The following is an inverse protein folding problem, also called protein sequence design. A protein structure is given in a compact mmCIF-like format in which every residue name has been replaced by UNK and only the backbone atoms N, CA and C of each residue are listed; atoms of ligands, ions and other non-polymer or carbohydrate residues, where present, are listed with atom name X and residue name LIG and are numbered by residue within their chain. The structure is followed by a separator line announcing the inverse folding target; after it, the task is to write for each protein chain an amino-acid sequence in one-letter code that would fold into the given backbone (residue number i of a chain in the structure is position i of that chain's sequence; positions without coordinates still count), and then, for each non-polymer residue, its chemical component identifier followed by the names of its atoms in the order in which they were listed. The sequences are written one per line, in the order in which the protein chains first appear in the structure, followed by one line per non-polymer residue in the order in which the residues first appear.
data_IF_616885355766
#
_entry.id   IF_616885355766
#
_cell.length_a   1.000
_cell.length_b   1.000
_cell.length_c   1.000
_cell.angle_alpha   90.00
_cell.angle_beta   90.00
_cell.angle_gamma   90.00
#
_symmetry.space_group_name_H-M   'P 1'
#
loop_
_entity.id
_entity.type
_entity.pdbx_description
1 polymer ?
#
# COMPACT_ATOMS: atom_id res chain seq x y z
N UNK A 1 49.81 -54.36 31.09
CA UNK A 1 49.03 -53.03 31.33
C UNK A 1 48.07 -53.14 29.98
N UNK A 2 46.86 -53.37 29.94
CA UNK A 2 46.03 -53.46 28.97
C UNK A 2 45.28 -51.83 29.09
N UNK A 3 45.33 -50.84 27.35
CA UNK A 3 44.59 -50.31 27.87
C UNK A 3 43.34 -50.20 26.97
N UNK A 4 42.20 -49.65 27.56
CA UNK A 4 40.47 -49.72 27.27
C UNK A 4 40.66 -48.47 26.79
N UNK A 5 40.22 -48.73 25.04
CA UNK A 5 39.70 -47.65 24.43
C UNK A 5 37.80 -47.19 24.66
N UNK A 6 37.78 -46.35 24.93
CA UNK A 6 36.76 -46.36 24.82
C UNK A 6 35.94 -44.89 23.93
N UNK A 7 35.48 -45.74 23.50
CA UNK A 7 34.96 -44.97 21.52
C UNK A 7 33.37 -44.49 22.05
N UNK A 8 33.87 -42.82 22.07
CA UNK A 8 32.51 -42.25 22.46
C UNK A 8 31.68 -42.19 20.66
N UNK A 9 30.60 -42.61 20.61
CA UNK A 9 29.37 -42.29 19.69
C UNK A 9 29.04 -41.36 19.99
N UNK A 10 29.08 -40.20 19.28
CA UNK A 10 28.33 -38.76 19.07
C UNK A 10 27.07 -39.18 17.93
N UNK A 11 26.12 -39.05 18.57
CA UNK A 11 24.82 -39.07 17.74
C UNK A 11 24.33 -38.24 17.59
N UNK A 12 24.87 -37.75 16.70
CA UNK A 12 23.97 -36.36 15.79
C UNK A 12 22.72 -36.29 15.33
N UNK A 13 21.71 -36.11 16.07
CA UNK A 13 20.41 -36.09 16.19
C UNK A 13 19.51 -34.86 14.89
N UNK A 14 19.94 -34.77 13.99
CA UNK A 14 19.26 -33.89 12.75
C UNK A 14 18.09 -33.88 13.15
N UNK A 15 17.68 -32.81 13.88
CA UNK A 15 16.37 -32.37 14.05
C UNK A 15 16.50 -31.48 12.62
N UNK A 16 14.90 -32.53 11.94
CA UNK A 16 14.69 -31.70 10.97
C UNK A 16 13.50 -30.90 10.79
N UNK A 17 13.65 -29.15 10.69
CA UNK A 17 12.62 -28.52 11.10
C UNK A 17 11.17 -28.98 10.28
N UNK A 18 10.34 -29.37 11.16
CA UNK A 18 8.90 -29.59 10.77
C UNK A 18 8.40 -28.76 10.38
N UNK A 19 7.80 -29.23 9.12
CA UNK A 19 6.92 -28.13 8.33
C UNK A 19 5.62 -28.08 8.96
N UNK A 20 5.19 -27.46 9.64
CA UNK A 20 3.75 -27.49 10.33
C UNK A 20 2.75 -26.83 9.30
N UNK A 21 2.23 -28.06 8.76
CA UNK A 21 1.20 -27.67 8.24
C UNK A 21 -0.13 -27.54 9.17
N UNK A 22 -0.56 -25.96 9.32
CA UNK A 22 -1.21 -25.79 9.89
C UNK A 22 -2.21 -26.33 9.95
N UNK A 23 -3.18 -27.07 10.62
CA UNK A 23 -4.10 -28.28 10.70
C UNK A 23 -5.97 -27.20 10.47
N UNK A 24 -6.61 -27.72 9.55
CA UNK A 24 -7.71 -27.09 9.01
C UNK A 24 -8.55 -27.09 10.43
N UNK A 25 -8.85 -25.94 11.01
CA UNK A 25 -10.22 -25.53 11.76
C UNK A 25 -11.36 -26.63 11.69
N UNK A 26 -12.21 -27.25 12.55
CA UNK A 26 -13.65 -27.67 11.76
C UNK A 26 -14.23 -26.98 11.25
N UNK A 27 -14.15 -25.76 10.89
CA UNK A 27 -15.36 -25.59 9.81
C UNK A 27 -14.54 -25.56 9.03
N UNK A 28 -13.26 -25.08 8.31
CA UNK A 28 -12.71 -25.18 7.14
C UNK A 28 -12.84 -26.73 6.90
N UNK A 29 -12.74 -27.83 7.88
CA UNK A 29 -13.30 -28.95 7.12
C UNK A 29 -14.62 -29.50 6.90
N UNK A 30 -15.17 -28.72 7.52
CA UNK A 30 -16.94 -28.57 7.54
C UNK A 30 -17.21 -28.01 5.60
N UNK A 31 -16.24 -27.33 5.66
CA UNK A 31 -16.20 -26.15 3.99
C UNK A 31 -15.47 -27.34 3.32
N UNK A 32 -14.70 -28.20 3.58
CA UNK A 32 -14.22 -28.93 2.32
C UNK A 32 -14.70 -30.40 1.92
N UNK A 33 -15.10 -30.60 3.14
CA UNK A 33 -16.35 -31.61 2.66
C UNK A 33 -17.81 -31.25 1.94
N UNK A 34 -17.78 -30.10 2.42
CA UNK A 34 -19.49 -29.22 1.40
C UNK A 34 -18.96 -29.29 -0.21
N UNK A 35 -17.29 -28.65 -0.18
CA UNK A 35 -17.14 -28.16 -1.61
C UNK A 35 -16.88 -30.14 -2.28
N UNK A 36 -16.48 -31.04 -1.86
CA UNK A 36 -16.11 -31.97 -2.19
C UNK A 36 -17.58 -32.53 -2.76
N UNK A 37 -18.40 -32.56 -1.80
CA UNK A 37 -19.37 -33.01 -2.04
C UNK A 37 -20.15 -32.31 -3.64
N UNK A 38 -19.95 -30.86 -3.41
CA UNK A 38 -20.86 -29.74 -4.37
C UNK A 38 -19.90 -30.39 -5.79
N UNK A 39 -18.67 -30.66 -5.68
CA UNK A 39 -17.98 -31.36 -6.90
C UNK A 39 -18.31 -32.33 -7.39
N UNK A 40 -18.71 -33.46 -6.77
CA UNK A 40 -19.10 -34.99 -6.98
C UNK A 40 -20.62 -34.89 -7.48
N UNK A 41 -20.91 -34.02 -7.28
CA UNK A 41 -22.49 -33.84 -7.71
C UNK A 41 -22.35 -33.04 -9.12
N UNK A 42 -21.73 -32.07 -8.99
CA UNK A 42 -21.64 -31.83 -10.56
C UNK A 42 -19.85 -31.66 -11.01
N UNK A 43 -19.69 -32.72 -11.52
CA UNK A 43 -18.42 -33.21 -12.27
C UNK A 43 -17.71 -32.25 -13.25
N UNK A 44 -18.74 -31.88 -14.27
CA UNK A 44 -18.32 -30.93 -15.19
C UNK A 44 -17.55 -29.32 -14.78
N UNK A 45 -17.52 -28.59 -13.72
CA UNK A 45 -17.46 -27.79 -13.22
C UNK A 45 -16.24 -28.02 -12.60
N UNK A 46 -15.34 -29.46 -12.53
CA UNK A 46 -14.15 -29.31 -11.66
C UNK A 46 -13.17 -28.85 -12.57
N UNK A 47 -12.95 -29.40 -14.00
CA UNK A 47 -12.04 -28.55 -14.61
C UNK A 47 -11.65 -26.79 -14.65
N UNK A 48 -12.71 -26.26 -14.92
CA UNK A 48 -12.80 -24.97 -14.75
C UNK A 48 -12.29 -24.44 -13.55
N UNK A 49 -12.97 -24.84 -12.77
CA UNK A 49 -12.99 -24.77 -11.04
C UNK A 49 -11.53 -24.75 -10.28
N UNK A 50 -10.99 -25.79 -11.04
CA UNK A 50 -9.85 -26.51 -11.05
C UNK A 50 -8.56 -25.41 -11.24
N UNK A 51 -9.10 -25.23 -12.20
CA UNK A 51 -7.89 -24.02 -13.50
C UNK A 51 -8.30 -22.43 -12.09
N UNK A 52 -9.33 -22.04 -11.99
CA UNK A 52 -9.32 -20.85 -11.52
C UNK A 52 -8.79 -20.91 -9.98
N UNK A 53 -9.07 -21.67 -9.35
CA UNK A 53 -8.23 -22.05 -8.14
C UNK A 53 -6.88 -22.06 -7.92
N UNK A 54 -6.18 -22.61 -9.23
CA UNK A 54 -4.49 -22.77 -9.58
C UNK A 54 -4.24 -20.98 -9.84
N UNK A 55 -5.07 -20.22 -10.45
CA UNK A 55 -4.69 -19.12 -10.92
C UNK A 55 -4.93 -18.34 -10.14
N UNK A 56 -6.00 -18.13 -8.79
CA UNK A 56 -6.36 -17.27 -7.86
C UNK A 56 -4.96 -17.63 -6.75
N UNK A 57 -4.27 -18.94 -6.36
CA UNK A 57 -3.16 -19.04 -5.90
C UNK A 57 -1.90 -18.38 -6.10
N UNK A 58 -1.93 -18.95 -7.62
CA UNK A 58 -0.71 -18.20 -8.61
C UNK A 58 -0.44 -16.45 -7.90
N UNK A 59 -1.96 -15.76 -8.11
CA UNK A 59 -1.87 -14.17 -7.65
C UNK A 59 -1.88 -14.16 -7.04
N UNK A 60 -2.14 -14.80 -5.49
CA UNK A 60 -1.97 -14.27 -4.08
C UNK A 60 -0.34 -14.89 -3.79
N UNK A 61 0.34 -15.57 -4.21
CA UNK A 61 1.63 -15.73 -4.39
C UNK A 61 2.50 -14.86 -4.98
N UNK A 62 1.90 -14.13 -6.47
CA UNK A 62 2.67 -12.93 -6.74
C UNK A 62 2.56 -11.66 -6.22
N UNK A 63 1.35 -11.64 -5.15
CA UNK A 63 0.53 -9.89 -4.71
C UNK A 63 1.74 -10.26 -3.24
N UNK A 64 1.94 -11.13 -2.63
CA UNK A 64 2.66 -11.55 -1.24
C UNK A 64 3.90 -10.95 -1.83
N UNK A 65 4.84 -11.44 -3.15
CA UNK A 65 5.98 -11.29 -2.92
C UNK A 65 6.14 -9.99 -3.84
N UNK A 66 5.18 -9.52 -4.53
CA UNK A 66 5.24 -8.42 -4.91
C UNK A 66 5.02 -7.20 -3.34
N UNK A 67 4.35 -7.44 -2.85
CA UNK A 67 4.28 -6.49 -1.58
C UNK A 67 6.03 -6.79 -0.40
N UNK A 68 6.31 -7.80 -0.19
CA UNK A 68 7.86 -7.94 -0.02
C UNK A 68 8.93 -7.16 -0.47
N UNK A 69 8.34 -7.42 -1.76
CA UNK A 69 9.73 -6.68 -3.12
C UNK A 69 9.63 -4.84 -2.62
N UNK A 70 8.54 -4.84 -2.45
CA UNK A 70 8.10 -3.19 -2.47
C UNK A 70 8.16 -2.51 -1.09
N UNK A 71 8.47 -3.42 0.12
CA UNK A 71 8.27 -2.72 1.29
C UNK A 71 9.04 -1.36 1.78
N UNK A 72 10.41 -1.70 1.53
CA UNK A 72 11.66 -0.71 1.14
C UNK A 72 10.99 0.17 0.97
N UNK A 73 10.37 0.55 -0.33
CA UNK A 73 10.39 1.48 -1.35
C UNK A 73 8.41 1.91 -0.73
N UNK A 74 7.93 1.24 -0.68
CA UNK A 74 6.14 1.63 -0.03
C UNK A 74 6.37 2.88 0.93
N UNK A 75 7.29 1.93 2.50
CA UNK A 75 7.89 2.92 3.49
C UNK A 75 9.19 3.87 3.36
N UNK A 76 9.82 4.55 2.36
CA UNK A 76 10.97 5.26 2.56
C UNK A 76 10.03 6.84 2.33
N UNK A 77 9.88 7.38 3.22
CA UNK A 77 9.40 8.90 3.56
C UNK A 77 10.47 9.86 3.19
N UNK A 78 11.44 9.72 2.37
CA UNK A 78 11.93 10.65 2.15
C UNK A 78 11.82 11.26 0.74
N UNK A 79 10.60 9.86 0.05
CA UNK A 79 10.38 10.60 -1.52
C UNK A 79 8.95 10.76 -0.79
N UNK A 80 7.94 9.57 -0.36
CA UNK A 80 6.60 9.50 -0.23
C UNK A 80 6.04 10.33 1.25
N UNK A 81 5.23 11.25 1.00
CA UNK A 81 4.62 12.25 1.70
C UNK A 81 4.35 11.85 2.79
N UNK A 82 3.84 12.02 4.54
CA UNK A 82 3.59 11.67 6.06
C UNK A 82 2.17 12.71 5.73
N UNK A 83 1.08 11.96 6.35
CA UNK A 83 0.20 12.64 6.91
C UNK A 83 -0.47 11.98 8.36
N UNK A 84 0.08 13.15 9.51
CA UNK A 84 -0.41 12.21 10.64
C UNK A 84 0.72 12.28 11.47
N UNK A 85 1.16 11.26 12.18
CA UNK A 85 2.56 10.75 13.23
C UNK A 85 3.24 10.35 11.94
N UNK A 86 4.78 10.89 11.86
CA UNK A 86 5.75 10.27 11.09
C UNK A 86 6.05 8.86 12.01
N UNK A 87 5.86 9.00 12.89
CA UNK A 87 6.52 7.96 13.85
C UNK A 87 5.20 7.13 14.71
N UNK A 88 4.08 7.19 13.99
CA UNK A 88 3.10 6.44 14.19
C UNK A 88 3.14 5.04 13.70
N UNK A 89 3.07 4.05 14.56
CA UNK A 89 2.83 2.54 14.66
C UNK A 89 1.62 2.06 13.29
N UNK A 90 0.75 2.32 13.61
CA UNK A 90 -0.90 2.30 13.16
C UNK A 90 -0.05 2.80 11.60
N UNK A 91 0.31 1.86 10.17
CA UNK A 91 0.52 2.47 8.95
C UNK A 91 -0.80 2.46 7.96
N UNK A 92 -0.93 3.56 7.34
CA UNK A 92 -1.76 2.92 6.28
C UNK A 92 -0.65 3.66 4.73
N UNK A 93 -1.13 2.83 4.07
CA UNK A 93 -0.75 2.95 2.63
C UNK A 93 -1.36 3.56 1.87
N UNK A 94 -1.45 4.64 1.24
CA UNK A 94 -2.57 5.32 0.36
C UNK A 94 -1.89 5.67 -1.28
N UNK A 95 -2.22 5.38 -1.85
CA UNK A 95 -2.25 5.46 -3.57
C UNK A 95 -3.24 6.56 -3.88
N UNK A 96 -2.51 7.25 -4.62
CA UNK A 96 -3.32 8.72 -4.28
C UNK A 96 -3.13 9.50 -5.89
N UNK A 97 -4.14 10.44 -6.51
CA UNK A 97 -3.69 11.15 -7.78
C UNK A 97 -4.91 12.72 -7.59
N UNK A 98 -3.67 13.63 -7.54
CA UNK A 98 -4.36 14.62 -6.94
C UNK A 98 -5.63 15.37 -8.07
N UNK A 99 -5.54 14.18 -8.62
CA UNK A 99 -7.00 15.11 -10.03
C UNK A 99 -7.66 14.10 -10.11
N UNK A 100 -7.86 12.85 -9.38
CA UNK A 100 -8.77 12.02 -9.17
C UNK A 100 -9.94 12.27 -7.94
N UNK A 101 -11.30 12.92 -8.28
CA UNK A 101 -12.40 13.25 -7.01
C UNK A 101 -12.46 12.31 -5.90
N UNK A 102 -12.11 11.31 -6.11
CA UNK A 102 -12.13 9.96 -4.98
C UNK A 102 -11.03 9.98 -4.22
N UNK A 103 -9.84 10.75 -4.74
CA UNK A 103 -8.50 10.43 -3.86
C UNK A 103 -9.12 11.95 -3.37
N UNK A 104 -9.24 12.91 -3.85
CA UNK A 104 -9.59 14.17 -2.78
C UNK A 104 -10.40 14.34 -1.62
N UNK A 105 -11.56 13.74 -1.66
CA UNK A 105 -12.50 12.76 -0.49
C UNK A 105 -11.56 12.10 0.47
N UNK A 106 -11.11 10.83 -0.20
CA UNK A 106 -10.36 10.24 0.87
C UNK A 106 -9.11 11.13 1.70
N UNK A 107 -8.63 11.84 1.09
CA UNK A 107 -7.52 12.83 1.19
C UNK A 107 -8.18 13.74 2.79
N UNK A 108 -9.49 14.20 2.65
CA UNK A 108 -9.96 14.84 3.46
C UNK A 108 -10.16 13.82 4.85
N UNK A 109 -10.89 12.45 4.20
CA UNK A 109 -11.19 11.47 5.46
C UNK A 109 -9.83 11.14 6.08
N UNK A 110 -8.37 10.95 5.72
CA UNK A 110 -7.31 10.44 6.06
C UNK A 110 -7.19 11.47 6.62
N UNK A 111 -6.95 13.11 6.57
CA UNK A 111 -6.24 13.75 7.32
C UNK A 111 -7.39 14.20 8.89
N UNK A 112 -8.65 14.11 8.27
CA UNK A 112 -9.44 13.83 9.69
C UNK A 112 -8.99 13.06 10.51
N UNK A 113 -8.68 11.80 10.45
CA UNK A 113 -8.23 10.45 10.94
C UNK A 113 -6.83 10.75 11.50
N UNK A 114 -6.22 11.17 11.07
CA UNK A 114 -4.79 11.35 11.46
C UNK A 114 -4.95 12.54 12.54
N UNK A 115 -5.88 13.68 12.25
CA UNK A 115 -5.67 14.40 13.86
C UNK A 115 -6.52 14.13 14.52
N UNK A 116 -7.37 12.41 14.66
CA UNK A 116 -7.87 12.15 15.86
C UNK A 116 -7.23 11.34 16.30
N UNK A 117 -6.45 10.14 15.73
CA UNK A 117 -5.66 9.44 16.09
C UNK A 117 -3.89 9.41 15.95
N UNK A 118 -3.36 9.71 17.12
CA UNK A 118 -1.96 10.39 17.68
C UNK A 118 -1.17 9.34 17.37
N UNK A 119 -1.61 7.88 17.05
CA UNK A 119 -1.23 6.68 15.98
C UNK A 119 -1.09 6.34 14.46
N UNK A 120 -1.82 7.35 14.36
CA UNK A 120 -1.91 7.44 12.77
C UNK A 120 -0.83 8.11 11.88
N UNK A 121 -0.16 7.26 11.17
CA UNK A 121 0.82 7.66 10.07
C UNK A 121 0.60 7.09 8.08
N UNK A 122 0.06 7.84 7.65
CA UNK A 122 -0.41 8.46 6.56
C UNK A 122 0.60 8.14 5.47
N UNK A 123 1.11 7.40 4.46
CA UNK A 123 2.23 7.10 4.07
C UNK A 123 1.56 7.67 2.38
N UNK A 124 1.96 8.77 1.75
CA UNK A 124 1.23 9.16 0.55
C UNK A 124 1.90 8.36 -0.85
N UNK A 125 1.38 8.17 -1.59
CA UNK A 125 2.31 7.38 -2.58
C UNK A 125 1.58 7.61 -4.04
N UNK A 126 2.12 8.90 -4.84
CA UNK A 126 1.44 9.57 -6.01
C UNK A 126 1.80 8.76 -7.21
N UNK A 127 0.65 8.27 -7.90
CA UNK A 127 0.10 7.84 -9.35
C UNK A 127 -0.58 8.82 -10.05
N UNK A 128 -0.24 9.60 -10.71
CA UNK A 128 -0.67 10.57 -11.64
C UNK A 128 -1.52 9.85 -12.81
N UNK A 129 -2.50 8.89 -12.52
CA UNK A 129 -3.17 7.97 -13.82
C UNK A 129 -4.11 9.28 -14.46
N UNK A 130 -4.68 10.27 -14.09
CA UNK A 130 -5.33 11.28 -15.13
C UNK A 130 -4.55 12.07 -16.01
N UNK A 131 -3.30 12.48 -15.39
CA UNK A 131 -3.01 13.45 -16.16
C UNK A 131 -1.49 13.57 -15.50
N UNK A 132 -0.35 13.33 -16.65
CA UNK A 132 0.82 13.14 -16.27
C UNK A 132 2.16 14.23 -16.59
N UNK A 133 1.22 15.14 -17.29
CA UNK A 133 1.86 16.42 -18.05
C UNK A 133 0.57 17.30 -18.11
N UNK A 134 1.55 18.61 -17.70
CA UNK A 134 0.54 19.96 -17.73
C UNK A 134 1.30 20.79 -18.64
N UNK A 135 0.43 21.52 -19.70
CA UNK A 135 0.87 22.21 -20.97
C UNK A 135 1.49 23.40 -20.59
N UNK A 136 2.84 23.69 -20.87
CA UNK A 136 3.44 25.01 -20.14
C UNK A 136 4.65 24.75 -18.91
N UNK A 137 4.09 23.94 -18.61
CA UNK A 137 4.78 23.29 -17.51
C UNK A 137 5.89 22.07 -17.18
N UNK A 138 7.10 21.86 -16.65
CA UNK A 138 8.00 20.49 -16.69
C UNK A 138 7.74 20.09 -15.56
N UNK A 139 6.60 20.10 -14.82
CA UNK A 139 6.15 19.41 -13.48
C UNK A 139 4.78 19.06 -14.06
N UNK A 140 4.07 18.24 -12.82
CA UNK A 140 2.55 17.98 -12.59
C UNK A 140 2.50 18.17 -11.47
N UNK A 141 1.03 17.82 -10.74
CA UNK A 141 0.44 18.45 -8.98
C UNK A 141 1.23 17.06 -8.62
N UNK A 142 1.52 16.31 -8.77
CA UNK A 142 2.28 14.85 -8.08
C UNK A 142 3.72 15.59 -7.81
N UNK A 143 4.67 15.53 -9.12
CA UNK A 143 5.89 15.61 -8.94
C UNK A 143 5.94 16.80 -8.06
N UNK A 144 5.31 18.31 -8.30
CA UNK A 144 5.83 19.56 -7.54
C UNK A 144 5.28 19.11 -6.13
N UNK A 145 4.36 18.27 -5.81
CA UNK A 145 3.97 17.78 -4.30
C UNK A 145 5.18 17.18 -3.93
N UNK A 146 6.00 16.06 -4.60
CA UNK A 146 7.14 15.37 -3.93
C UNK A 146 8.25 16.51 -3.99
N UNK A 147 8.45 17.27 -4.82
CA UNK A 147 10.03 18.32 -4.95
C UNK A 147 9.42 19.24 -3.79
N UNK A 148 8.40 19.93 -2.72
CA UNK A 148 7.93 20.53 -1.81
C UNK A 148 8.15 19.34 -0.68
N UNK A 149 7.64 18.10 -0.32
CA UNK A 149 7.93 17.41 0.99
C UNK A 149 9.71 17.25 0.93
N UNK A 150 10.16 16.79 -0.37
CA UNK A 150 11.49 16.66 -0.11
C UNK A 150 12.64 17.92 0.19
N UNK A 151 12.08 19.13 -0.43
CA UNK A 151 13.18 20.53 -0.17
C UNK A 151 12.33 21.87 0.85
N UNK A 152 11.22 21.35 1.32
CA UNK A 152 10.35 22.22 1.96
C UNK A 152 8.90 21.64 2.88
N UNK A 153 9.49 20.38 3.19
CA UNK A 153 8.34 19.79 4.37
C UNK A 153 7.48 20.21 5.05
N UNK A 154 8.08 21.69 5.46
CA UNK A 154 6.91 22.53 6.85
C UNK A 154 6.32 23.12 5.85
N UNK A 155 6.33 23.64 4.35
CA UNK A 155 5.36 24.14 3.61
C UNK A 155 4.12 23.08 3.04
N UNK A 156 4.68 21.44 2.98
CA UNK A 156 4.02 21.06 2.00
C UNK A 156 2.67 20.53 2.67
N UNK A 157 1.99 20.50 3.90
CA UNK A 157 1.23 20.61 4.48
C UNK A 157 -0.22 22.03 3.64
N UNK A 158 -0.04 22.66 3.83
CA UNK A 158 -0.29 23.82 3.03
C UNK A 158 -0.97 23.58 1.41
N UNK A 159 0.36 23.32 1.04
CA UNK A 159 0.42 22.50 -0.77
C UNK A 159 -0.26 21.71 -0.83
N UNK A 160 -0.32 20.59 -0.35
CA UNK A 160 -1.39 19.52 0.00
C UNK A 160 -2.86 19.97 -0.07
N UNK A 161 -3.12 20.42 0.88
CA UNK A 161 -4.46 20.98 1.06
C UNK A 161 -4.94 21.96 0.15
N UNK A 162 -4.59 22.73 -0.33
CA UNK A 162 -4.42 23.56 -1.50
C UNK A 162 -4.49 22.57 -3.33
N UNK A 163 -3.67 21.78 -3.26
CA UNK A 163 -3.77 20.80 -4.40
C UNK A 163 -5.20 19.92 -4.07
N UNK A 164 -5.45 19.49 -2.78
CA UNK A 164 -6.60 18.87 -2.75
C UNK A 164 -7.97 19.46 -2.89
N UNK A 165 -7.84 21.02 -2.56
CA UNK A 165 -9.17 21.59 -2.24
C UNK A 165 -9.95 22.17 -3.41
N UNK A 166 -8.65 22.31 -4.61
CA UNK A 166 -9.05 22.78 -6.29
C UNK A 166 -10.29 21.25 -6.75
N UNK A 167 -11.55 21.75 -7.42
CA UNK A 167 -12.28 20.88 -8.01
C UNK A 167 -11.57 20.33 -9.48
N UNK A 168 -11.77 19.48 -10.09
CA UNK A 168 -10.88 19.07 -11.07
C UNK A 168 -10.03 18.70 -11.28
N UNK A 169 -9.64 18.57 -12.71
CA UNK A 169 -7.97 18.44 -13.15
C UNK A 169 -6.82 19.86 -12.73
N UNK A 170 -6.39 19.52 -12.38
CA UNK A 170 -5.07 20.28 -11.86
C UNK A 170 -4.54 21.04 -13.38
N UNK A 171 -4.15 22.51 -13.85
CA UNK A 171 -3.73 23.18 -14.81
C UNK A 171 -2.70 24.29 -14.30
N UNK A 172 -1.73 24.64 -15.43
CA UNK A 172 -0.58 25.49 -15.18
C UNK A 172 -1.53 26.86 -14.37
N UNK A 173 -2.49 27.55 -13.96
CA UNK A 173 -2.52 28.37 -13.75
C UNK A 173 -2.95 27.90 -12.56
N UNK A 174 -3.28 26.91 -11.93
CA UNK A 174 -4.00 26.38 -10.53
C UNK A 174 -2.63 26.07 -10.16
N UNK A 175 -1.47 25.19 -10.65
CA UNK A 175 -0.47 24.86 -9.72
C UNK A 175 0.57 25.92 -9.44
N UNK A 176 0.18 27.28 -10.39
CA UNK A 176 1.79 28.39 -10.17
C UNK A 176 0.46 29.56 -8.80
N UNK A 177 -0.89 28.91 -9.09
CA UNK A 177 -1.18 29.71 -7.79
C UNK A 177 -1.22 29.23 -6.46
N UNK A 178 -0.87 27.85 -6.24
CA UNK A 178 -0.53 27.09 -5.19
C UNK A 178 0.90 27.44 -4.79
N UNK A 179 1.47 27.27 -5.74
CA UNK A 179 3.36 27.80 -5.73
C UNK A 179 3.11 29.04 -4.69
N UNK A 180 2.45 29.89 -5.69
CA UNK A 180 2.63 31.07 -5.20
C UNK A 180 2.26 32.03 -3.56
N UNK A 181 0.82 31.13 -3.39
CA UNK A 181 0.35 31.26 -2.30
C UNK A 181 1.04 30.70 -1.32
N UNK A 182 2.37 29.88 -1.22
CA UNK A 182 2.96 28.95 -0.24
C UNK A 182 4.14 29.31 -0.48
N UNK A 183 4.71 30.15 -1.70
CA UNK A 183 6.40 30.84 -1.20
C UNK A 183 7.06 28.99 -1.89
N UNK A 184 6.38 28.74 -2.52
CA UNK A 184 7.23 27.75 -3.34
C UNK A 184 7.24 27.54 -4.86
N UNK A 185 7.33 28.28 -5.70
CA UNK A 185 7.94 28.83 -6.97
C UNK A 185 9.01 27.79 -7.80
N UNK A 186 9.45 27.87 -6.66
CA UNK A 186 11.39 27.45 -7.48
C UNK A 186 11.02 26.20 -7.32
N UNK A 187 10.12 24.97 -6.69
CA UNK A 187 9.86 23.60 -7.07
C UNK A 187 8.81 23.50 -8.58
N UNK A 188 8.69 24.08 -9.06
CA UNK A 188 7.48 24.47 -10.65
C UNK A 188 8.63 23.96 -11.84
N UNK A 189 9.83 23.70 -11.41
CA UNK A 189 11.10 22.78 -12.97
C UNK A 189 10.66 21.60 -12.30
N UNK A 190 11.45 20.94 -13.47
CA UNK A 190 11.28 19.78 -14.12
C UNK A 190 12.26 18.77 -13.22
N UNK A 191 12.17 17.65 -12.93
CA UNK A 191 13.19 16.84 -11.80
C UNK A 191 13.07 15.29 -12.46
N UNK A 192 14.25 14.67 -12.69
CA UNK A 192 14.33 13.61 -13.69
C UNK A 192 14.30 12.28 -12.30
N UNK A 193 14.66 12.50 -11.44
CA UNK A 193 14.81 11.73 -10.30
C UNK A 193 13.46 11.83 -9.90
N UNK A 194 12.54 12.50 -9.31
CA UNK A 194 11.28 12.59 -9.23
C UNK A 194 10.43 12.21 -10.16
N UNK A 195 10.52 12.25 -11.64
CA UNK A 195 9.68 11.86 -12.54
C UNK A 195 10.28 9.96 -12.83
N UNK A 196 11.58 9.71 -12.19
CA UNK A 196 11.46 8.31 -12.02
C UNK A 196 10.73 7.39 -10.94
N UNK A 197 10.51 8.02 -10.07
CA UNK A 197 10.11 7.78 -8.49
C UNK A 197 8.38 7.64 -9.04
N UNK A 198 8.21 8.88 -9.62
CA UNK A 198 6.55 8.68 -9.83
C UNK A 198 6.24 7.18 -11.12
N UNK A 199 7.46 7.18 -12.13
CA UNK A 199 7.42 5.67 -12.46
C UNK A 199 7.55 4.45 -11.96
N UNK A 200 8.11 4.47 -10.82
CA UNK A 200 8.35 3.57 -9.95
C UNK A 200 7.16 3.42 -8.75
N UNK A 201 6.83 4.49 -8.64
CA UNK A 201 4.90 4.23 -7.91
C UNK A 201 4.62 3.55 -8.97
N UNK A 202 4.18 3.93 -10.23
CA UNK A 202 2.91 3.20 -11.38
C UNK A 202 3.41 1.57 -11.23
N UNK A 203 4.68 1.39 -11.55
CA UNK A 203 5.27 -0.30 -11.67
C UNK A 203 4.72 -0.79 -10.14
N UNK A 204 5.17 -0.24 -9.05
CA UNK A 204 4.40 -0.81 -8.08
C UNK A 204 3.30 -0.77 -7.80
N UNK A 205 2.14 0.46 -8.29
CA UNK A 205 0.88 0.10 -8.29
C UNK A 205 0.13 -1.50 -9.01
N UNK A 206 0.91 -1.32 -9.98
CA UNK A 206 0.20 -2.52 -10.86
C UNK A 206 0.77 -3.55 -10.56
N UNK A 207 2.08 -3.84 -9.70
CA UNK A 207 2.90 -4.89 -9.31
C UNK A 207 2.03 -5.37 -7.78
N UNK A 208 1.40 -4.59 -7.38
CA UNK A 208 0.15 -5.01 -6.68
C UNK A 208 -1.04 -5.35 -6.33
N UNK A 209 -1.42 -5.20 -8.07
CA UNK A 209 -2.68 -5.61 -8.77
C UNK A 209 -3.49 -4.56 -8.50
N UNK A 210 -3.16 -3.35 -8.23
CA UNK A 210 -4.57 -1.92 -8.07
C UNK A 210 -4.36 -1.51 -9.61
N UNK A 211 -5.47 -0.84 -9.90
CA UNK A 211 -6.29 -0.75 -11.15
C UNK A 211 -6.84 0.34 -10.92
N UNK A 212 -6.95 1.29 -10.14
CA UNK A 212 -7.35 2.84 -9.79
C UNK A 212 -7.21 2.94 -8.85
N UNK A 213 -7.08 4.54 -8.50
CA UNK A 213 -7.05 5.47 -7.49
C UNK A 213 -8.64 5.89 -7.03
N UNK A 214 -8.56 5.95 -6.10
CA UNK A 214 -7.31 6.00 -4.07
C UNK A 214 -7.65 4.18 -3.85
N UNK A 215 -6.28 4.00 -3.65
CA UNK A 215 -6.42 2.42 -3.14
C UNK A 215 -5.65 2.68 -1.41
N UNK A 216 -5.77 1.75 -0.98
CA UNK A 216 -5.36 1.78 0.59
C UNK A 216 -4.74 0.31 1.03
N UNK A 217 -3.65 0.63 1.89
CA UNK A 217 -3.75 -0.87 2.43
C UNK A 217 -3.41 -0.25 4.03
N UNK A 218 -3.71 -1.69 4.92
CA UNK A 218 -3.59 -1.20 6.40
C UNK A 218 -3.65 -2.85 6.96
N UNK A 219 -1.90 -2.67 6.89
CA UNK A 219 -1.64 -4.51 7.02
C UNK A 219 -1.83 -5.25 5.76
N UNK A 220 -2.11 -6.13 5.66
CA UNK A 220 -2.52 -6.99 4.41
C UNK A 220 -3.91 -6.63 4.00
N UNK A 221 -4.38 -5.90 4.46
CA UNK A 221 -6.19 -5.84 4.30
C UNK A 221 -5.26 -4.75 3.15
N UNK A 222 -6.64 -4.40 1.66
CA UNK A 222 -6.49 -3.78 0.58
C UNK A 222 -8.07 -3.31 0.43
N UNK A 223 -7.99 -2.03 0.36
CA UNK A 223 -9.45 -1.24 0.37
C UNK A 223 -9.14 -0.35 -1.11
N UNK A 224 -10.12 -1.00 -2.25
CA UNK A 224 -10.00 -0.06 -3.29
C UNK A 224 -10.85 0.79 -3.01
N UNK A 225 -10.94 2.49 -3.24
CA UNK A 225 -11.58 2.75 -3.84
C UNK A 225 -11.75 3.81 -2.63
N UNK A 226 -12.49 4.79 -2.23
CA UNK A 226 -13.25 5.49 -1.24
C UNK A 226 -13.68 4.94 -0.53
N UNK A 227 -13.52 5.29 0.54
CA UNK A 227 -14.05 4.93 1.91
C UNK A 227 -14.54 5.69 2.53
N UNK A 228 -15.89 5.64 3.19
CA UNK A 228 -16.15 6.65 4.21
C UNK A 228 -15.17 6.53 6.00
N UNK A 229 -15.59 8.03 6.17
CA UNK A 229 -14.69 8.09 8.04
C UNK A 229 -15.04 6.88 9.06
N UNK A 230 -16.59 6.41 9.10
CA UNK A 230 -16.80 5.55 10.00
C UNK A 230 -16.38 4.21 9.37
N UNK A 231 -16.45 4.05 8.43
CA UNK A 231 -16.11 2.39 8.09
C UNK A 231 -14.23 2.30 7.91
N UNK A 232 -13.78 3.41 7.90
CA UNK A 232 -12.06 3.10 7.49
C UNK A 232 -11.51 3.06 9.32
N UNK A 233 -12.42 4.18 10.04
CA UNK A 233 -12.91 3.82 11.42
C UNK A 233 -12.61 2.56 12.22
N UNK A 234 -13.39 1.80 11.97
CA UNK A 234 -13.62 0.53 12.30
C UNK A 234 -12.84 -0.25 11.85
N UNK A 235 -11.81 -0.42 10.34
CA UNK A 235 -10.44 -1.18 10.02
C UNK A 235 -9.44 -1.07 10.72
N UNK A 236 -9.27 0.73 11.32
CA UNK A 236 -8.03 0.57 11.68
C UNK A 236 -8.26 0.64 12.96
N UNK A 237 -9.72 0.46 13.95
CA UNK A 237 -9.62 -0.06 15.24
C UNK A 237 -8.93 -1.39 15.54
N UNK A 238 -9.64 -2.15 14.77
CA UNK A 238 -9.81 -3.94 14.54
C UNK A 238 -7.86 -3.80 14.45
N UNK A 239 -7.27 -3.35 13.28
CA UNK A 239 -5.80 -3.65 12.96
C UNK A 239 -5.30 -3.39 14.50
N UNK A 240 -5.74 -2.26 15.14
CA UNK A 240 -4.42 -1.77 16.14
C UNK A 240 -4.79 -2.75 17.09
N UNK A 241 -6.22 -3.27 17.41
CA UNK A 241 -6.19 -4.51 18.42
C UNK A 241 -5.51 -6.05 17.93
N UNK A 242 -5.39 -6.05 16.70
CA UNK A 242 -4.53 -7.60 16.55
C UNK A 242 -3.17 -7.32 16.70
N UNK A 243 -2.36 -6.30 16.28
CA UNK A 243 -0.96 -5.52 16.63
C UNK A 243 -0.88 -5.69 18.38
N UNK A 244 -1.90 -5.80 19.33
CA UNK A 244 -1.42 -5.60 20.64
C UNK A 244 -1.96 -6.78 20.74
N UNK A 245 -2.46 -7.87 20.57
CA UNK A 245 -1.91 -9.38 21.00
C UNK A 245 -1.27 -10.25 20.51
#
# INVERSE_FOLDING_TARGET
MKKTLISIAVSITAMLPALSHAELTSEQQQQLEGIHQLLSDNPEIIADLHANLQQYVENQQQLTKAKQQSETWLNDTTIHSVTGNPDGSTVIINFTDYNCPYCKRLDNVLAKMAGKNADLKVINIYVPLKQQVIDGLETNSAAFAIKVWQNAPEKFAEVNRLLVAKPGLHDKTSIEAVAKKTGTEEYLTGDTAINESLVKNYKTFVALGLRGTPAIFIGDEVIPGFIPYDKLEEIVKKHQAEQKS
#
